data_IF_914139447145
#
_entry.id   IF_914139447145
#
_cell.length_a   1.000
_cell.length_b   1.000
_cell.length_c   1.000
_cell.angle_alpha   90.00
_cell.angle_beta   90.00
_cell.angle_gamma   90.00
#
_symmetry.space_group_name_H-M   'P 1'
#
loop_
_entity.id
_entity.type
_entity.pdbx_description
1 polymer ?
#
# COMPACT_ATOMS: atom_id res chain seq x y z
N UNK A 1 1.04 -67.44 19.67
CA UNK A 1 2.59 -67.33 19.77
C UNK A 1 3.02 -67.45 17.97
N UNK A 2 3.89 -66.49 17.74
CA UNK A 2 4.27 -65.99 16.43
C UNK A 2 5.14 -67.04 16.20
N UNK A 3 5.48 -66.78 14.84
CA UNK A 3 6.70 -66.26 14.11
C UNK A 3 6.02 -65.91 12.70
N UNK A 4 5.88 -64.52 12.63
CA UNK A 4 7.16 -64.07 11.85
C UNK A 4 7.77 -64.38 10.24
N UNK A 5 7.74 -64.42 9.26
CA UNK A 5 7.63 -64.34 8.26
C UNK A 5 8.19 -62.97 7.32
N UNK A 6 9.74 -62.87 6.78
CA UNK A 6 10.80 -62.00 6.57
C UNK A 6 10.61 -61.63 5.23
N UNK A 7 10.09 -60.84 4.53
CA UNK A 7 9.78 -60.72 2.95
C UNK A 7 11.23 -59.90 2.92
N UNK A 8 11.76 -60.05 1.83
CA UNK A 8 12.80 -59.76 1.13
C UNK A 8 11.98 -58.93 0.04
N UNK A 9 12.97 -57.41 0.14
CA UNK A 9 12.34 -56.06 -0.86
C UNK A 9 12.98 -56.32 -1.65
N UNK A 10 12.08 -55.43 -3.12
CA UNK A 10 12.48 -55.16 -4.38
C UNK A 10 13.01 -53.48 -4.34
N UNK A 11 14.28 -53.55 -5.68
CA UNK A 11 15.18 -52.65 -6.02
C UNK A 11 14.39 -51.70 -6.13
N UNK A 12 15.52 -50.07 -5.40
CA UNK A 12 14.91 -48.98 -5.88
C UNK A 12 15.34 -48.79 -7.67
N UNK A 13 14.70 -48.88 -8.46
CA UNK A 13 14.87 -47.74 -9.95
C UNK A 13 14.78 -46.09 -9.65
N UNK A 14 15.89 -45.77 -9.41
CA UNK A 14 16.03 -44.32 -9.76
C UNK A 14 15.98 -43.82 -11.12
N UNK A 15 14.84 -43.37 -11.10
CA UNK A 15 14.79 -42.22 -12.31
C UNK A 15 15.63 -41.05 -11.87
N UNK A 16 16.24 -40.48 -13.01
CA UNK A 16 16.85 -39.70 -13.45
C UNK A 16 16.62 -38.42 -13.53
N UNK A 17 15.82 -37.11 -12.86
CA UNK A 17 15.25 -36.50 -13.57
C UNK A 17 16.44 -35.95 -14.56
N UNK A 18 16.35 -34.95 -16.02
CA UNK A 18 17.32 -34.59 -16.12
C UNK A 18 17.90 -33.43 -16.02
N UNK A 19 18.50 -32.25 -15.97
CA UNK A 19 18.82 -31.67 -15.61
C UNK A 19 19.10 -30.69 -16.52
N UNK A 20 18.20 -29.99 -17.40
CA UNK A 20 18.30 -29.26 -18.54
C UNK A 20 18.29 -27.18 -18.37
N UNK A 21 18.45 -27.20 -17.03
CA UNK A 21 18.13 -25.56 -17.10
C UNK A 21 19.24 -25.10 -16.84
N UNK A 22 19.93 -23.85 -17.83
CA UNK A 22 20.58 -22.77 -17.80
C UNK A 22 20.94 -22.46 -16.84
N UNK A 23 22.51 -22.11 -16.21
CA UNK A 23 22.71 -21.47 -14.98
C UNK A 23 22.01 -19.82 -15.48
N UNK A 24 21.78 -19.41 -16.44
CA UNK A 24 21.02 -17.90 -16.45
C UNK A 24 19.78 -17.88 -16.07
N UNK A 25 18.87 -19.18 -16.07
CA UNK A 25 17.46 -19.19 -15.47
C UNK A 25 17.09 -19.78 -14.15
N UNK A 26 18.00 -20.14 -13.63
CA UNK A 26 18.86 -20.36 -12.20
C UNK A 26 18.81 -18.81 -11.89
N UNK A 27 19.32 -18.00 -12.19
CA UNK A 27 19.82 -16.78 -11.58
C UNK A 27 18.46 -15.73 -11.65
N UNK A 28 17.89 -15.73 -12.05
CA UNK A 28 16.34 -14.92 -12.32
C UNK A 28 15.43 -15.27 -11.62
N UNK A 29 14.94 -16.84 -11.61
CA UNK A 29 14.10 -17.59 -11.11
C UNK A 29 14.22 -17.40 -9.26
N UNK A 30 15.98 -17.02 -8.54
CA UNK A 30 16.30 -16.96 -7.62
C UNK A 30 15.58 -15.76 -6.56
N UNK A 31 15.60 -14.94 -7.73
CA UNK A 31 15.24 -13.07 -7.67
C UNK A 31 13.94 -13.32 -7.63
N UNK A 32 12.78 -13.82 -8.01
CA UNK A 32 11.98 -14.24 -7.97
C UNK A 32 11.18 -15.07 -6.58
N UNK A 33 11.71 -16.16 -6.66
CA UNK A 33 11.87 -16.97 -5.06
C UNK A 33 12.13 -16.37 -4.14
N UNK A 34 13.16 -15.46 -3.72
CA UNK A 34 13.74 -14.63 -2.79
C UNK A 34 12.54 -13.74 -2.50
N UNK A 35 11.53 -13.21 -3.17
CA UNK A 35 10.74 -11.88 -2.62
C UNK A 35 9.25 -12.75 -2.46
N UNK A 36 9.35 -14.05 -2.39
CA UNK A 36 8.24 -14.76 -2.29
C UNK A 36 8.06 -15.73 -0.68
N UNK A 37 9.41 -15.48 -0.37
CA UNK A 37 9.52 -16.17 0.69
C UNK A 37 10.34 -15.62 2.17
N UNK A 38 9.96 -13.95 1.80
CA UNK A 38 10.18 -13.23 3.00
C UNK A 38 8.83 -13.00 3.32
N UNK A 39 7.61 -13.33 2.89
CA UNK A 39 6.43 -13.11 3.37
C UNK A 39 6.03 -14.48 3.81
N UNK A 40 6.70 -15.28 4.84
CA UNK A 40 6.28 -16.28 5.51
C UNK A 40 7.94 -17.22 6.21
N UNK A 41 7.61 -16.53 7.68
CA UNK A 41 8.88 -16.95 8.40
C UNK A 41 8.86 -16.04 9.70
N UNK A 42 8.01 -16.23 10.71
CA UNK A 42 8.47 -16.38 11.84
C UNK A 42 7.80 -16.00 13.01
N UNK A 43 7.17 -17.10 13.57
CA UNK A 43 6.32 -16.84 15.19
C UNK A 43 7.89 -17.46 15.46
N UNK A 44 7.94 -16.98 16.87
CA UNK A 44 8.15 -17.54 18.26
C UNK A 44 8.82 -16.58 19.29
N UNK A 45 8.03 -15.86 20.05
CA UNK A 45 8.24 -15.89 21.63
C UNK A 45 9.43 -15.25 21.92
N UNK A 46 9.32 -13.93 22.92
CA UNK A 46 10.87 -14.10 23.74
C UNK A 46 10.30 -12.24 24.29
N UNK A 47 9.79 -12.28 26.10
CA UNK A 47 10.03 -10.82 26.96
C UNK A 47 10.20 -9.97 26.53
N UNK A 48 9.28 -8.73 26.80
CA UNK A 48 9.16 -7.52 26.91
C UNK A 48 9.55 -7.21 28.26
N UNK A 49 11.11 -6.77 28.53
CA UNK A 49 11.57 -6.46 29.55
C UNK A 49 11.13 -4.98 29.74
N UNK A 50 10.41 -4.61 30.94
CA UNK A 50 10.05 -3.39 31.10
C UNK A 50 11.49 -2.53 31.59
N UNK A 51 11.87 -1.38 30.80
CA UNK A 51 12.63 -0.54 31.39
C UNK A 51 12.63 0.53 31.77
N UNK A 52 12.14 0.89 32.84
CA UNK A 52 11.81 1.89 33.48
C UNK A 52 13.02 2.94 33.96
N UNK A 53 13.35 4.08 33.47
CA UNK A 53 14.24 5.03 33.96
C UNK A 53 13.96 5.66 35.38
N UNK A 54 15.34 5.75 36.04
CA UNK A 54 15.10 6.31 37.67
C UNK A 54 15.28 8.02 36.92
N UNK A 55 14.24 9.07 37.61
CA UNK A 55 13.96 10.05 38.10
C UNK A 55 14.80 10.61 39.08
N UNK A 56 15.86 11.02 38.41
CA UNK A 56 17.07 11.91 39.64
C UNK A 56 16.02 13.04 39.97
N UNK A 57 16.13 13.20 41.15
CA UNK A 57 15.68 14.42 41.87
C UNK A 57 16.86 15.03 42.33
N UNK A 58 17.11 16.47 41.32
CA UNK A 58 18.49 17.31 42.24
C UNK A 58 17.99 17.87 43.40
N UNK A 59 18.85 18.57 44.78
CA UNK A 59 19.04 18.78 45.73
C UNK A 59 18.52 20.14 45.86
N UNK A 60 17.87 20.59 46.77
CA UNK A 60 17.50 22.53 46.73
C UNK A 60 18.56 22.66 47.33
N UNK A 61 19.20 24.16 47.16
CA UNK A 61 20.40 24.70 47.77
C UNK A 61 20.05 25.57 48.85
N UNK A 62 20.49 25.63 49.86
CA UNK A 62 20.19 26.48 51.27
C UNK A 62 19.59 27.68 51.38
N UNK A 63 18.42 28.55 51.83
CA UNK A 63 17.95 29.37 52.52
C UNK A 63 19.44 29.69 53.40
N UNK A 64 19.42 31.37 52.82
CA UNK A 64 20.05 32.36 53.60
C UNK A 64 19.37 32.73 55.00
N UNK A 65 19.77 32.85 55.80
CA UNK A 65 19.12 33.20 57.10
C UNK A 65 19.76 34.88 57.24
N UNK A 66 18.85 35.65 57.02
CA UNK A 66 18.69 37.12 57.72
C UNK A 66 18.02 37.18 58.74
N UNK A 67 18.98 37.02 59.81
CA UNK A 67 18.06 37.51 61.21
C UNK A 67 17.76 38.83 61.63
N UNK A 68 16.85 39.51 61.17
CA UNK A 68 16.45 40.80 61.51
C UNK A 68 15.27 40.42 63.17
N UNK A 69 16.38 41.39 63.72
CA UNK A 69 15.29 41.08 65.49
C UNK A 69 13.82 41.21 65.93
N UNK A 70 13.21 40.61 65.73
CA UNK A 70 11.72 40.77 66.34
C UNK A 70 12.15 41.91 67.19
N UNK A 71 10.88 43.10 67.35
CA UNK A 71 10.50 43.68 68.31
C UNK A 71 9.25 42.81 68.83
N UNK A 72 8.36 42.62 70.12
CA UNK A 72 7.70 41.82 70.74
C UNK A 72 6.16 42.45 70.59
N UNK A 73 5.83 41.62 69.54
CA UNK A 73 4.36 42.29 69.35
C UNK A 73 3.53 41.16 70.22
N UNK A 74 3.35 41.48 71.26
CA UNK A 74 2.15 40.48 71.99
C UNK A 74 0.92 41.11 71.58
N UNK A 75 0.43 39.63 70.71
CA UNK A 75 -0.94 39.73 70.58
C UNK A 75 -0.84 37.97 69.28
N UNK A 76 0.39 37.34 68.99
CA UNK A 76 -0.22 36.49 68.06
C UNK A 76 -0.82 35.16 68.59
N UNK A 77 -2.01 35.13 68.01
CA UNK A 77 -3.31 33.64 68.35
C UNK A 77 -2.78 32.42 67.84
N UNK A 78 -2.08 31.66 68.90
CA UNK A 78 -1.68 30.11 68.51
C UNK A 78 -2.22 29.51 67.68
N UNK A 79 -3.62 29.70 66.94
CA UNK A 79 -3.75 29.40 65.53
C UNK A 79 -4.18 30.88 64.93
N UNK A 80 -3.72 30.56 63.19
CA UNK A 80 -3.97 31.74 62.34
C UNK A 80 -5.57 30.89 61.90
N UNK A 81 -6.60 31.96 62.25
CA UNK A 81 -7.67 31.49 61.22
C UNK A 81 -7.50 31.45 59.93
N UNK A 82 -7.36 30.18 59.63
CA UNK A 82 -7.43 30.13 58.01
C UNK A 82 -8.77 30.77 57.59
N UNK A 83 -8.50 31.45 56.43
CA UNK A 83 -9.05 32.58 56.49
C UNK A 83 -10.18 31.42 55.53
N UNK A 84 -11.41 31.74 55.41
CA UNK A 84 -12.36 30.93 54.68
C UNK A 84 -12.28 31.26 53.18
N UNK A 85 -11.98 31.99 52.27
CA UNK A 85 -10.96 31.74 50.86
C UNK A 85 -10.45 30.49 50.90
N UNK A 86 -9.39 29.40 52.03
CA UNK A 86 -8.67 28.88 51.89
C UNK A 86 -9.47 27.15 51.80
N UNK A 87 -10.77 27.23 52.60
CA UNK A 87 -11.50 26.29 52.34
C UNK A 87 -12.54 26.22 51.45
N UNK A 88 -12.79 27.97 50.51
CA UNK A 88 -13.11 27.39 49.29
C UNK A 88 -12.65 27.86 48.01
N UNK A 89 -11.39 27.71 48.35
CA UNK A 89 -10.35 27.70 46.99
C UNK A 89 -10.79 26.65 46.77
N UNK A 90 -11.37 26.42 45.37
CA UNK A 90 -11.98 25.57 44.12
C UNK A 90 -10.48 24.97 44.16
N UNK A 91 -10.53 23.37 44.42
CA UNK A 91 -9.08 22.88 44.19
C UNK A 91 -8.72 22.75 42.89
N UNK A 92 -7.58 23.52 42.61
CA UNK A 92 -7.30 23.62 41.01
C UNK A 92 -7.45 22.47 40.49
N UNK A 93 -8.27 22.15 39.42
CA UNK A 93 -8.26 21.07 38.62
C UNK A 93 -7.84 19.95 38.34
N UNK A 94 -7.31 19.02 39.62
CA UNK A 94 -6.25 17.68 39.36
C UNK A 94 -6.38 17.16 37.86
N UNK A 95 -6.31 17.80 36.67
CA UNK A 95 -6.43 17.31 35.63
C UNK A 95 -6.33 15.57 35.60
N UNK A 96 -7.05 15.11 35.84
CA UNK A 96 -7.12 13.59 35.79
C UNK A 96 -7.92 13.19 34.54
N UNK A 97 -6.44 13.13 33.30
CA UNK A 97 -6.91 12.56 32.54
C UNK A 97 -8.05 11.07 32.11
N UNK A 98 -8.91 11.34 31.86
CA UNK A 98 -9.84 10.93 31.73
C UNK A 98 -9.25 9.35 30.34
N UNK A 99 -8.07 8.85 30.26
CA UNK A 99 -8.11 7.55 29.31
C UNK A 99 -9.67 6.73 29.03
N UNK A 100 -10.14 7.18 28.20
CA UNK A 100 -11.14 6.05 27.61
C UNK A 100 -10.58 4.92 26.78
N UNK A 101 -10.75 3.77 27.09
CA UNK A 101 -10.25 2.67 26.43
C UNK A 101 -10.89 3.10 24.94
N UNK A 102 -9.61 3.49 24.34
CA UNK A 102 -9.73 3.51 22.68
C UNK A 102 -9.94 2.11 22.08
N UNK A 103 -11.04 1.89 21.59
CA UNK A 103 -11.48 0.86 20.43
C UNK A 103 -10.41 1.18 19.12
N UNK A 104 -10.13 -0.38 19.04
CA UNK A 104 -8.97 -0.31 17.69
C UNK A 104 -9.39 -0.48 16.26
N UNK A 105 -9.24 0.15 15.53
CA UNK A 105 -9.93 0.51 13.89
C UNK A 105 -9.75 -1.16 13.66
N UNK A 106 -10.97 -1.56 12.99
CA UNK A 106 -11.09 -2.64 12.09
C UNK A 106 -9.99 -2.95 11.04
N UNK A 107 -9.76 -1.50 10.01
CA UNK A 107 -8.68 -1.69 9.16
C UNK A 107 -7.55 -1.89 9.69
N UNK A 108 -6.70 -2.27 8.00
CA UNK A 108 -5.42 -1.87 7.87
C UNK A 108 -5.13 -0.62 8.08
N UNK A 109 -5.27 0.28 9.25
CA UNK A 109 -4.66 1.86 9.45
C UNK A 109 -3.48 2.26 9.30
N UNK A 110 -2.50 1.65 9.79
CA UNK A 110 -1.44 1.97 10.34
C UNK A 110 -1.69 3.13 11.18
N UNK A 111 0.02 3.46 11.63
CA UNK A 111 0.03 4.31 12.73
C UNK A 111 -0.55 5.80 12.32
N UNK A 112 -1.37 6.69 13.39
CA UNK A 112 -1.98 8.01 13.27
C UNK A 112 -0.83 9.00 13.20
N UNK A 113 -1.33 9.44 11.45
CA UNK A 113 -0.22 10.55 10.92
C UNK A 113 -0.57 12.21 11.62
N UNK A 114 -1.43 12.05 13.16
CA UNK A 114 -2.10 13.34 13.04
C UNK A 114 -1.86 13.69 15.47
N UNK A 115 -0.96 14.63 15.15
CA UNK A 115 -0.68 15.27 16.45
C UNK A 115 -1.54 15.58 17.55
N UNK A 116 -1.73 15.40 18.52
CA UNK A 116 -3.09 15.89 19.44
C UNK A 116 -2.64 17.33 19.68
N UNK A 117 -3.59 17.98 19.28
CA UNK A 117 -3.11 19.74 19.41
C UNK A 117 -4.22 19.82 20.39
N UNK A 118 -5.59 19.37 20.75
CA UNK A 118 -6.49 19.72 22.38
C UNK A 118 -5.75 18.98 23.05
N UNK A 119 -5.88 19.66 24.57
CA UNK A 119 -6.04 19.21 25.72
C UNK A 119 -7.22 18.76 26.11
N UNK A 120 -7.55 17.70 26.54
CA UNK A 120 -8.44 17.52 27.35
C UNK A 120 -9.08 18.60 28.90
N UNK A 121 -10.37 19.73 28.73
CA UNK A 121 -10.34 20.42 29.71
C UNK A 121 -10.78 19.70 31.23
N UNK A 122 -11.40 19.11 30.63
CA UNK A 122 -13.02 18.58 31.66
C UNK A 122 -12.93 17.43 31.53
N UNK A 123 -13.41 16.47 32.61
CA UNK A 123 -13.71 15.17 32.77
C UNK A 123 -14.44 14.70 31.68
N UNK A 124 -15.37 15.24 31.21
CA UNK A 124 -16.29 14.68 30.40
C UNK A 124 -15.60 14.58 29.10
N UNK A 125 -14.97 15.40 28.82
CA UNK A 125 -14.90 15.89 27.34
C UNK A 125 -13.08 15.44 26.68
N UNK A 126 -13.25 14.12 26.29
CA UNK A 126 -12.28 13.96 25.74
C UNK A 126 -11.91 13.78 24.08
N UNK A 127 -11.05 14.56 23.22
CA UNK A 127 -10.62 15.14 22.18
C UNK A 127 -10.06 13.94 21.67
N UNK A 128 -10.81 13.73 20.33
CA UNK A 128 -10.57 13.00 19.05
C UNK A 128 -10.24 13.42 18.07
N UNK A 129 -8.89 13.89 17.86
CA UNK A 129 -8.85 14.25 16.58
C UNK A 129 -8.94 13.31 15.48
N UNK A 130 -8.03 12.25 15.33
CA UNK A 130 -8.23 11.52 14.38
C UNK A 130 -9.18 10.25 14.12
N UNK A 131 -10.71 10.84 13.61
CA UNK A 131 -11.74 10.56 13.19
C UNK A 131 -11.93 9.14 12.30
N UNK A 132 -10.68 9.24 11.52
CA UNK A 132 -10.41 8.18 10.74
C UNK A 132 -10.39 6.91 11.53
N UNK A 133 -9.69 6.91 12.70
CA UNK A 133 -8.93 5.80 13.81
C UNK A 133 -9.93 5.48 14.32
N UNK A 134 -11.12 6.30 14.38
CA UNK A 134 -12.09 5.47 15.81
C UNK A 134 -12.62 4.34 15.58
N UNK A 135 -12.27 3.16 16.85
CA UNK A 135 -12.31 2.04 16.66
C UNK A 135 -13.89 1.51 16.99
N UNK A 136 -14.33 0.45 16.76
CA UNK A 136 -15.60 -0.38 17.33
C UNK A 136 -15.60 -1.16 17.91
N UNK A 137 -16.21 -1.30 19.05
CA UNK A 137 -15.71 -2.30 20.79
C UNK A 137 -15.57 -3.45 19.81
N UNK A 138 -14.73 -4.76 20.35
CA UNK A 138 -14.48 -5.81 19.89
C UNK A 138 -15.49 -6.32 20.58
N UNK A 139 -16.69 -7.17 19.55
CA UNK A 139 -17.59 -7.52 19.50
C UNK A 139 -17.66 -8.83 18.32
N UNK A 140 -16.73 -9.94 18.67
CA UNK A 140 -16.75 -10.85 17.62
C UNK A 140 -18.83 -11.79 18.03
N UNK A 141 -19.44 -11.33 17.30
CA UNK A 141 -20.73 -11.93 17.57
C UNK A 141 -20.59 -13.68 17.71
N UNK A 142 -19.41 -14.04 16.73
CA UNK A 142 -19.23 -15.49 16.63
C UNK A 142 -18.08 -15.93 18.03
N UNK A 143 -18.36 -17.11 18.75
CA UNK A 143 -17.29 -17.87 19.66
C UNK A 143 -16.42 -18.19 19.16
N UNK A 144 -16.28 -18.76 17.30
CA UNK A 144 -15.12 -19.22 16.89
C UNK A 144 -14.29 -18.74 15.95
N UNK A 145 -14.35 -17.16 16.47
CA UNK A 145 -13.31 -16.14 15.41
C UNK A 145 -13.95 -16.16 14.34
N UNK A 146 -13.39 -15.50 13.06
CA UNK A 146 -13.29 -15.50 11.51
C UNK A 146 -12.88 -16.12 10.56
N UNK A 147 -13.62 -17.48 10.64
CA UNK A 147 -12.71 -18.41 9.58
C UNK A 147 -12.46 -18.19 8.24
N UNK A 148 -11.23 -18.51 7.15
CA UNK A 148 -10.64 -18.10 6.46
C UNK A 148 -11.88 -18.62 5.46
N UNK A 149 -13.26 -19.06 5.24
CA UNK A 149 -14.00 -19.01 4.44
C UNK A 149 -15.18 -18.28 4.78
N UNK A 150 -15.07 -17.27 5.78
CA UNK A 150 -16.55 -16.59 6.13
C UNK A 150 -16.66 -15.77 6.61
N UNK A 151 -17.19 -14.82 5.75
CA UNK A 151 -16.90 -13.27 5.80
C UNK A 151 -18.52 -12.74 6.67
N UNK A 152 -16.96 -12.77 7.79
CA UNK A 152 -18.08 -12.57 8.80
C UNK A 152 -17.91 -11.42 9.51
N UNK A 153 -18.87 -10.37 10.39
CA UNK A 153 -18.84 -9.33 10.53
C UNK A 153 -17.85 -9.43 12.02
N UNK A 154 -16.68 -8.71 11.78
CA UNK A 154 -15.83 -8.65 12.87
C UNK A 154 -13.93 -8.49 12.15
N UNK A 155 -14.10 -9.45 11.00
CA UNK A 155 -12.63 -9.22 10.29
C UNK A 155 -11.72 -8.14 10.76
N UNK A 156 -10.60 -8.31 11.06
CA UNK A 156 -9.40 -7.32 11.21
C UNK A 156 -8.73 -6.97 9.54
N UNK A 157 -8.31 -5.89 9.17
CA UNK A 157 -7.98 -5.70 7.79
C UNK A 157 -6.21 -6.08 7.70
N UNK A 158 -6.46 -6.35 6.91
CA UNK A 158 -4.78 -6.73 6.26
C UNK A 158 -4.26 -5.45 5.22
N UNK A 159 -2.93 -5.57 5.13
CA UNK A 159 -2.37 -4.59 4.01
C UNK A 159 -2.43 -5.17 2.45
N UNK A 160 -2.44 -6.65 2.95
CA UNK A 160 -2.02 -7.58 1.26
C UNK A 160 -3.88 -7.63 0.98
N UNK A 161 -5.06 -7.37 1.93
CA UNK A 161 -6.23 -7.99 2.03
C UNK A 161 -7.22 -5.99 1.16
N UNK A 162 -7.30 -6.77 0.05
CA UNK A 162 -8.06 -5.29 -0.71
C UNK A 162 -9.78 -5.58 -0.40
N UNK A 163 -10.41 -6.86 0.28
CA UNK A 163 -11.82 -6.75 0.74
C UNK A 163 -12.09 -5.43 2.00
N UNK A 164 -11.52 -5.83 3.06
CA UNK A 164 -11.52 -5.36 4.05
C UNK A 164 -11.28 -3.80 4.05
N UNK A 165 -11.18 -2.54 4.98
CA UNK A 165 -10.70 -1.69 5.22
C UNK A 165 -9.17 -1.27 5.26
N UNK A 166 -8.72 -0.71 4.47
CA UNK A 166 -6.87 -0.80 3.92
C UNK A 166 -6.99 0.86 3.61
N UNK A 167 -5.66 0.92 4.30
CA UNK A 167 -4.94 2.69 4.02
C UNK A 167 -4.55 2.51 2.55
N UNK A 168 -4.34 1.43 1.73
CA UNK A 168 -3.83 1.55 0.06
C UNK A 168 -5.02 1.52 -0.56
N UNK A 169 -6.25 1.22 -0.25
CA UNK A 169 -7.04 1.61 -1.10
C UNK A 169 -8.05 2.97 -0.76
N UNK A 170 -7.07 3.66 0.21
CA UNK A 170 -7.95 5.09 0.51
C UNK A 170 -8.90 4.86 1.04
N UNK A 171 -9.21 4.51 1.73
CA UNK A 171 -10.21 4.28 2.67
C UNK A 171 -9.77 4.95 4.48
N UNK A 172 -8.46 4.86 4.49
CA UNK A 172 -8.07 5.71 5.59
C UNK A 172 -7.21 6.64 4.96
N UNK A 173 -6.58 8.33 5.14
CA UNK A 173 -5.65 9.09 5.18
C UNK A 173 -4.73 8.91 5.24
N UNK A 174 -3.47 8.71 4.54
CA UNK A 174 -2.01 8.30 4.69
C UNK A 174 -1.33 9.64 5.19
N UNK A 175 -1.88 10.80 5.11
CA UNK A 175 -1.08 11.73 5.71
C UNK A 175 -2.05 12.88 5.93
N UNK A 176 -2.00 13.25 7.17
CA UNK A 176 -2.86 14.29 7.68
C UNK A 176 -4.42 13.59 8.18
N UNK A 177 -5.60 14.28 7.44
CA UNK A 177 -6.99 14.03 7.77
C UNK A 177 -7.20 14.04 6.23
N UNK A 178 -6.88 14.35 4.81
CA UNK A 178 -7.34 14.55 3.85
C UNK A 178 -6.97 14.06 2.70
N UNK A 179 -5.73 13.40 2.86
CA UNK A 179 -4.82 12.66 1.82
C UNK A 179 -4.88 11.33 1.85
N UNK A 180 -5.07 11.11 0.71
CA UNK A 180 -5.61 9.40 0.69
C UNK A 180 -4.84 9.01 -0.60
N UNK A 181 -4.45 7.92 -0.10
CA UNK A 181 -3.45 6.64 -1.39
C UNK A 181 -4.55 5.71 -1.66
N UNK A 182 -4.80 6.04 -3.05
CA UNK A 182 -5.23 4.37 -3.41
C UNK A 182 -4.39 3.92 -4.85
N UNK A 183 -4.06 2.64 -4.78
CA UNK A 183 -3.11 2.02 -5.12
C UNK A 183 -4.04 0.55 -5.70
N UNK A 184 -3.85 0.61 -7.09
CA UNK A 184 -5.06 -0.55 -8.24
C UNK A 184 -3.61 -1.26 -9.15
N UNK A 185 -3.87 -2.48 -8.41
CA UNK A 185 -2.56 -2.87 -9.97
C UNK A 185 -3.75 -4.52 -10.27
N UNK A 186 -3.26 -4.10 -11.79
CA UNK A 186 -3.76 -5.14 -12.60
C UNK A 186 -2.75 -5.93 -13.43
N UNK A 187 -2.82 -7.14 -13.58
CA UNK A 187 -1.96 -7.93 -13.80
C UNK A 187 -2.69 -9.11 -14.74
N UNK A 188 -2.31 -8.78 -15.93
CA UNK A 188 -2.37 -10.33 -17.11
C UNK A 188 -1.53 -11.38 -17.46
N UNK A 189 -1.60 -12.25 -17.01
CA UNK A 189 -0.88 -13.42 -17.19
C UNK A 189 -1.63 -14.93 -18.49
N UNK A 190 -0.64 -14.85 -19.32
CA UNK A 190 -1.34 -15.76 -20.49
C UNK A 190 -0.09 -16.68 -20.50
N UNK A 191 -0.25 -18.13 -20.17
CA UNK A 191 0.66 -19.63 -20.34
C UNK A 191 -0.25 -20.05 -21.81
N UNK A 192 0.67 -20.16 -22.60
CA UNK A 192 -0.05 -20.84 -23.78
C UNK A 192 1.18 -21.76 -24.12
N UNK A 193 0.58 -23.36 -24.55
CA UNK A 193 1.16 -24.52 -24.39
C UNK A 193 0.61 -24.92 -25.80
N UNK A 194 1.01 -24.73 -26.81
CA UNK A 194 0.85 -25.18 -28.63
C UNK A 194 1.88 -25.88 -29.16
N UNK A 195 1.06 -26.72 -30.03
CA UNK A 195 2.21 -27.58 -31.02
C UNK A 195 1.76 -27.24 -32.55
N UNK A 196 2.25 -26.26 -33.24
CA UNK A 196 1.97 -25.83 -34.38
C UNK A 196 3.16 -26.30 -35.19
N UNK A 197 3.33 -27.13 -36.54
CA UNK A 197 4.42 -27.31 -37.26
C UNK A 197 5.45 -26.27 -37.56
N UNK A 198 6.99 -25.91 -36.88
CA UNK A 198 7.40 -25.04 -36.98
C UNK A 198 8.60 -25.42 -38.60
N UNK A 199 8.79 -24.60 -38.94
CA UNK A 199 9.91 -25.13 -40.15
C UNK A 199 11.14 -25.47 -39.62
N UNK A 200 12.01 -25.96 -39.64
CA UNK A 200 13.58 -26.20 -40.01
C UNK A 200 13.91 -24.97 -40.37
N UNK A 201 15.16 -23.99 -39.84
CA UNK A 201 15.21 -22.48 -40.90
C UNK A 201 16.07 -22.73 -42.15
N UNK A 202 16.28 -22.11 -42.80
CA UNK A 202 17.18 -22.27 -44.24
C UNK A 202 18.49 -22.17 -43.86
N UNK A 203 19.13 -22.26 -42.76
CA UNK A 203 20.37 -22.06 -42.36
C UNK A 203 20.35 -24.20 -41.67
N UNK A 204 21.42 -24.47 -41.93
CA UNK A 204 21.94 -26.13 -41.75
C UNK A 204 21.48 -26.57 -40.51
N UNK A 205 21.07 -25.59 -39.62
CA UNK A 205 21.35 -26.51 -38.03
C UNK A 205 19.73 -26.38 -37.33
N UNK A 206 19.54 -27.29 -36.95
CA UNK A 206 18.23 -27.97 -36.36
C UNK A 206 18.87 -27.85 -34.91
N UNK A 207 17.45 -27.87 -34.25
CA UNK A 207 17.92 -28.10 -32.56
C UNK A 207 18.19 -29.72 -32.60
N UNK A 208 17.59 -30.53 -32.24
CA UNK A 208 18.04 -32.13 -32.93
C UNK A 208 19.31 -32.52 -33.40
N UNK A 209 19.96 -33.35 -33.09
CA UNK A 209 20.91 -33.97 -33.71
C UNK A 209 20.78 -35.32 -34.93
N UNK A 210 20.90 -34.84 -36.38
CA UNK A 210 20.62 -35.69 -37.04
C UNK A 210 19.45 -35.57 -37.58
N UNK A 211 18.84 -34.62 -37.55
CA UNK A 211 17.44 -33.88 -38.37
C UNK A 211 17.68 -33.55 -39.87
N UNK A 212 16.79 -34.17 -40.67
CA UNK A 212 17.05 -33.19 -42.16
C UNK A 212 15.03 -33.23 -42.50
N UNK A 213 14.34 -33.27 -41.44
CA UNK A 213 13.05 -32.80 -41.78
C UNK A 213 12.84 -31.63 -42.19
N UNK A 214 11.86 -30.86 -42.82
CA UNK A 214 11.62 -29.64 -43.08
C UNK A 214 10.83 -29.27 -41.59
N UNK A 215 10.03 -29.84 -41.07
CA UNK A 215 9.56 -29.81 -39.62
C UNK A 215 10.20 -30.25 -38.26
N UNK A 216 10.76 -29.22 -37.69
CA UNK A 216 11.07 -29.82 -36.43
C UNK A 216 10.37 -30.15 -35.22
N UNK A 217 10.82 -30.09 -33.82
CA UNK A 217 9.46 -30.13 -32.79
C UNK A 217 8.57 -29.06 -32.66
N UNK A 218 7.14 -29.39 -32.78
CA UNK A 218 6.23 -28.54 -33.14
C UNK A 218 5.60 -27.84 -32.07
N UNK A 219 6.48 -28.43 -30.55
CA UNK A 219 6.44 -27.49 -29.30
C UNK A 219 6.58 -25.97 -29.18
N UNK A 220 5.62 -25.46 -28.82
CA UNK A 220 5.72 -23.77 -28.40
C UNK A 220 5.52 -24.01 -27.52
N UNK A 221 6.12 -22.81 -26.06
CA UNK A 221 5.17 -22.08 -25.43
C UNK A 221 5.99 -20.65 -24.82
N UNK A 222 4.30 -19.82 -24.87
CA UNK A 222 4.08 -18.78 -24.58
C UNK A 222 3.96 -18.12 -23.23
N UNK A 223 4.76 -17.15 -23.30
CA UNK A 223 4.54 -16.31 -21.24
C UNK A 223 4.33 -14.78 -22.19
N UNK A 224 3.15 -14.71 -21.40
CA UNK A 224 3.17 -13.14 -21.31
C UNK A 224 2.33 -12.50 -19.58
N UNK A 225 3.35 -11.42 -19.44
CA UNK A 225 3.00 -11.08 -18.60
C UNK A 225 2.77 -9.11 -18.41
N UNK A 226 1.30 -8.82 -18.43
CA UNK A 226 1.08 -7.44 -18.33
C UNK A 226 0.62 -7.06 -16.97
N UNK A 227 1.59 -6.03 -16.30
CA UNK A 227 1.58 -5.41 -14.84
C UNK A 227 1.34 -3.85 -15.04
N UNK A 228 0.09 -3.70 -14.73
CA UNK A 228 -0.27 -2.10 -14.55
C UNK A 228 -0.34 -1.91 -13.28
N UNK A 229 0.28 -0.89 -12.94
CA UNK A 229 0.18 -0.30 -11.37
C UNK A 229 -0.62 1.17 -12.07
N UNK A 230 -1.54 1.54 -10.59
CA UNK A 230 -1.99 2.72 -10.84
C UNK A 230 -1.45 3.31 -9.56
N UNK A 231 -0.97 4.44 -9.38
CA UNK A 231 -0.83 5.20 -7.98
C UNK A 231 -1.65 6.26 -8.09
N UNK A 232 -2.33 6.62 -7.26
CA UNK A 232 -3.17 7.79 -7.54
C UNK A 232 -3.31 8.74 -5.94
N UNK A 233 -2.33 9.28 -5.56
CA UNK A 233 -2.49 10.23 -4.27
C UNK A 233 -3.22 11.41 -4.56
N UNK A 234 -4.30 11.56 -3.85
CA UNK A 234 -4.84 12.57 -3.53
C UNK A 234 -5.35 13.79 -2.48
N UNK A 235 -5.97 15.05 -2.76
CA UNK A 235 -6.92 15.22 -1.36
C UNK A 235 -7.81 15.73 -1.75
N UNK A 236 -8.81 16.29 -0.44
CA UNK A 236 -9.94 16.69 -0.34
C UNK A 236 -10.91 15.68 -0.12
N UNK A 237 -12.54 15.83 0.45
CA UNK A 237 -12.81 15.00 1.34
C UNK A 237 -13.90 14.16 0.19
N UNK A 238 -13.32 12.99 0.21
CA UNK A 238 -14.57 12.36 -1.06
C UNK A 238 -15.90 12.52 -0.90
N UNK A 239 -16.44 12.06 -2.21
CA UNK A 239 -17.98 12.65 -2.52
C UNK A 239 -18.44 13.57 -2.96
N UNK A 240 -18.15 14.83 -2.39
CA UNK A 240 -19.18 15.71 -2.43
C UNK A 240 -18.36 17.13 -3.68
N UNK A 241 -17.13 17.42 -3.07
CA UNK A 241 -16.28 18.12 -4.51
C UNK A 241 -15.44 17.59 -4.81
N UNK A 242 -15.17 17.82 -6.13
CA UNK A 242 -13.68 17.70 -7.10
C UNK A 242 -12.52 17.84 -5.61
N UNK A 243 -11.50 16.93 -6.53
CA UNK A 243 -10.29 16.77 -5.69
C UNK A 243 -9.39 18.15 -5.42
N UNK A 244 -8.79 18.61 -4.68
CA UNK A 244 -8.19 20.44 -4.66
C UNK A 244 -6.94 19.94 -5.54
N UNK A 245 -6.02 19.27 -4.77
CA UNK A 245 -4.97 18.19 -5.97
C UNK A 245 -4.99 16.28 -5.68
N UNK A 246 -4.17 16.41 -6.86
CA UNK A 246 -4.01 14.54 -7.15
C UNK A 246 -3.07 14.47 -7.93
N UNK A 247 -2.15 13.42 -7.69
CA UNK A 247 -0.58 12.84 -8.28
C UNK A 247 -1.34 11.58 -8.43
N UNK A 248 -1.41 11.44 -10.15
CA UNK A 248 -1.54 10.22 -10.46
C UNK A 248 -0.27 9.34 -11.23
N UNK A 249 0.19 8.50 -11.19
CA UNK A 249 1.46 7.55 -11.40
C UNK A 249 0.99 6.47 -12.07
N UNK A 250 0.96 6.12 -13.11
CA UNK A 250 0.36 4.55 -13.87
C UNK A 250 1.86 3.84 -14.58
N UNK A 251 2.76 3.45 -14.02
CA UNK A 251 4.01 2.53 -14.64
C UNK A 251 3.43 1.24 -15.48
N UNK A 252 3.63 1.25 -16.45
CA UNK A 252 3.30 -0.23 -17.03
C UNK A 252 4.31 -1.44 -17.53
N UNK A 253 4.18 -2.34 -16.91
CA UNK A 253 5.16 -3.26 -17.48
C UNK A 253 5.11 -4.56 -18.17
N UNK A 254 5.63 -5.23 -19.21
CA UNK A 254 5.63 -5.72 -19.72
C UNK A 254 6.24 -7.24 -19.79
N UNK A 255 6.26 -8.21 -20.00
CA UNK A 255 7.46 -9.62 -19.67
C UNK A 255 6.81 -10.67 -20.99
N UNK A 256 7.48 -10.91 -21.95
CA UNK A 256 7.22 -11.69 -22.75
C UNK A 256 8.33 -12.73 -22.75
N UNK A 257 7.95 -14.16 -22.63
CA UNK A 257 8.58 -15.45 -22.92
C UNK A 257 8.61 -16.32 -24.06
N UNK A 258 9.20 -16.35 -25.21
CA UNK A 258 8.85 -17.67 -25.72
C UNK A 258 9.74 -18.46 -26.12
N UNK A 259 9.48 -19.89 -26.07
CA UNK A 259 10.11 -21.21 -26.41
C UNK A 259 9.89 -22.09 -27.35
N UNK A 260 10.55 -21.87 -28.57
CA UNK A 260 10.39 -22.51 -29.71
C UNK A 260 11.16 -23.29 -29.38
N UNK A 261 10.94 -25.01 -29.85
CA UNK A 261 11.97 -26.07 -29.66
C UNK A 261 12.48 -26.68 -30.43
N UNK A 262 12.81 -25.45 -31.93
CA UNK A 262 13.52 -25.28 -33.12
C UNK A 262 14.69 -24.05 -33.18
N UNK A 263 15.85 -24.53 -33.75
CA UNK A 263 16.71 -23.16 -33.99
C UNK A 263 16.52 -22.11 -34.98
N UNK A 264 16.78 -21.09 -34.51
CA UNK A 264 16.46 -19.63 -35.73
C UNK A 264 15.39 -19.47 -35.89
N UNK A 265 13.94 -19.70 -35.16
CA UNK A 265 13.18 -19.35 -34.91
C UNK A 265 12.95 -17.57 -34.30
N UNK A 266 13.55 -17.89 -33.24
CA UNK A 266 13.07 -16.55 -32.04
C UNK A 266 14.59 -15.26 -32.28
N UNK A 267 15.56 -15.85 -33.09
CA UNK A 267 16.75 -14.55 -33.67
C UNK A 267 17.39 -15.33 -34.74
N UNK A 268 17.95 -15.13 -36.08
CA UNK A 268 18.35 -15.60 -36.73
C UNK A 268 19.96 -16.30 -36.83
N UNK A 269 20.45 -16.01 -35.42
CA UNK A 269 21.55 -16.56 -35.09
C UNK A 269 21.19 -17.70 -34.31
N UNK A 270 21.82 -18.94 -34.69
CA UNK A 270 21.60 -20.46 -34.06
C UNK A 270 22.45 -20.31 -32.89
N UNK A 271 23.29 -19.91 -32.73
CA UNK A 271 24.30 -19.81 -31.30
C UNK A 271 22.90 -19.45 -29.87
N UNK A 272 22.18 -18.35 -30.62
CA UNK A 272 21.31 -17.77 -29.54
C UNK A 272 20.14 -18.67 -28.78
N UNK A 273 20.08 -20.05 -29.32
CA UNK A 273 19.24 -20.92 -28.87
C UNK A 273 17.67 -21.11 -29.24
N UNK A 274 16.90 -21.32 -28.38
CA UNK A 274 15.50 -21.84 -29.12
C UNK A 274 14.59 -20.88 -28.00
N UNK A 275 15.46 -19.70 -27.14
CA UNK A 275 14.18 -19.23 -26.36
C UNK A 275 14.85 -17.45 -26.09
N UNK A 276 13.54 -16.57 -26.09
CA UNK A 276 13.54 -15.43 -26.14
C UNK A 276 12.80 -14.82 -25.22
N UNK A 277 13.26 -14.02 -24.16
CA UNK A 277 12.76 -13.28 -23.13
C UNK A 277 12.65 -11.77 -23.66
N UNK A 278 12.28 -10.62 -23.37
CA UNK A 278 12.04 -9.43 -23.60
C UNK A 278 11.20 -9.35 -22.29
N UNK A 279 11.46 -7.93 -22.04
CA UNK A 279 10.16 -7.34 -20.92
C UNK A 279 11.07 -4.88 -21.68
N UNK A 280 10.04 -5.00 -21.33
CA UNK A 280 9.74 -3.28 -21.27
C UNK A 280 8.64 -2.91 -19.73
N UNK A 281 9.44 -1.65 -20.00
CA UNK A 281 8.73 -1.01 -18.80
C UNK A 281 8.51 0.73 -19.49
N UNK A 282 7.32 1.16 -19.13
CA UNK A 282 6.83 2.53 -19.87
C UNK A 282 5.95 3.18 -18.69
N UNK A 283 5.86 4.31 -18.76
CA UNK A 283 5.45 5.25 -17.86
C UNK A 283 3.76 5.54 -18.47
N UNK A 284 2.76 5.01 -18.71
CA UNK A 284 1.96 5.35 -19.35
C UNK A 284 0.94 6.80 -18.91
N UNK A 285 0.67 6.81 -18.29
CA UNK A 285 0.32 8.03 -17.12
C UNK A 285 0.69 8.69 -15.58
N UNK A 286 1.42 9.99 -15.89
CA UNK A 286 1.65 10.89 -14.93
C UNK A 286 1.23 11.81 -15.69
N UNK A 287 0.38 12.43 -14.40
CA UNK A 287 0.05 14.18 -14.12
C UNK A 287 -0.19 14.18 -13.07
N UNK A 288 -0.05 15.46 -13.05
CA UNK A 288 -0.50 16.13 -11.56
C UNK A 288 -1.72 17.30 -11.75
N UNK A 289 -2.75 17.22 -10.96
CA UNK A 289 -3.88 18.25 -11.24
C UNK A 289 -4.10 18.84 -9.70
N UNK A 290 -4.39 20.41 -9.99
CA UNK A 290 -5.02 20.94 -8.94
C UNK A 290 -6.05 21.60 -9.15
N UNK A 291 -7.19 22.22 -8.65
CA UNK A 291 -8.28 23.12 -8.40
C UNK A 291 -7.49 24.25 -8.35
N UNK A 292 -8.09 25.08 -9.34
CA UNK A 292 -7.62 26.80 -9.45
C UNK A 292 -8.48 27.21 -8.14
N UNK A 293 -10.01 27.02 -8.40
CA UNK A 293 -11.07 28.08 -7.99
C UNK A 293 -12.58 26.90 -8.10
N UNK A 294 -13.00 27.55 -6.79
CA UNK A 294 -14.67 26.99 -6.70
C UNK A 294 -15.31 28.29 -7.64
N UNK A 295 -16.45 28.18 -8.47
CA UNK A 295 -17.04 29.07 -9.40
C UNK A 295 -18.31 29.41 -9.15
N UNK A 296 -18.84 28.73 -7.98
CA UNK A 296 -19.97 28.35 -7.39
C UNK A 296 -20.11 27.63 -5.91
N UNK A 297 -21.30 27.86 -4.95
CA UNK A 297 -21.62 27.22 -3.96
C UNK A 297 -21.87 25.95 -4.01
N UNK A 298 -21.89 25.70 -5.48
CA UNK A 298 -22.64 24.05 -6.29
C UNK A 298 -21.39 23.04 -6.43
N UNK A 299 -20.46 23.56 -5.60
CA UNK A 299 -18.79 23.36 -6.52
C UNK A 299 -18.73 23.20 -8.05
N UNK A 300 -18.79 24.33 -8.55
CA UNK A 300 -18.80 24.31 -9.81
C UNK A 300 -17.43 24.21 -9.76
N UNK A 301 -16.56 23.87 -10.48
CA UNK A 301 -14.91 23.93 -10.43
C UNK A 301 -14.14 24.40 -11.54
N UNK A 302 -12.56 25.17 -11.62
CA UNK A 302 -12.17 25.15 -12.76
C UNK A 302 -10.77 24.60 -11.69
N UNK A 303 -10.63 23.50 -12.92
CA UNK A 303 -9.33 22.58 -12.55
C UNK A 303 -7.85 22.93 -13.45
N UNK A 304 -6.81 22.42 -13.93
CA UNK A 304 -5.88 22.76 -14.37
C UNK A 304 -4.72 21.34 -13.90
N UNK A 305 -4.89 20.18 -14.94
CA UNK A 305 -3.79 19.00 -15.49
C UNK A 305 -3.06 19.36 -16.12
N UNK A 306 -1.58 18.99 -15.46
CA UNK A 306 -0.49 18.46 -16.44
C UNK A 306 0.11 17.40 -16.31
N UNK A 307 0.67 16.83 -17.51
CA UNK A 307 1.69 15.73 -17.82
C UNK A 307 1.17 14.73 -18.76
N UNK A 308 1.45 13.41 -18.97
CA UNK A 308 0.62 12.50 -19.90
C UNK A 308 -0.21 11.95 -19.28
N UNK A 309 -1.49 11.76 -20.01
CA UNK A 309 -2.65 11.99 -19.49
C UNK A 309 -3.97 11.49 -20.79
N UNK A 310 -4.37 10.33 -20.44
CA UNK A 310 -5.40 9.99 -21.47
C UNK A 310 -6.86 11.19 -21.94
N UNK A 311 -6.56 11.73 -22.73
CA UNK A 311 -7.95 12.45 -23.37
C UNK A 311 -8.49 11.79 -24.57
N UNK A 312 -9.73 12.02 -24.66
CA UNK A 312 -10.89 11.99 -25.20
C UNK A 312 -11.74 12.62 -25.62
N UNK A 313 -12.14 13.07 -26.74
CA UNK A 313 -12.90 14.15 -27.46
C UNK A 313 -13.82 13.94 -28.66
N UNK A 314 -14.96 13.56 -29.00
CA UNK A 314 -15.51 13.74 -30.19
C UNK A 314 -16.30 14.99 -30.46
N UNK A 315 -15.58 15.16 -31.93
CA UNK A 315 -16.01 16.66 -32.22
C UNK A 315 -16.86 15.99 -33.79
N UNK A 316 -18.03 15.90 -33.77
CA UNK A 316 -19.37 15.89 -35.08
C UNK A 316 -18.82 14.20 -35.22
N UNK A 317 -18.29 12.97 -34.70
CA UNK A 317 -17.90 11.69 -35.66
C UNK A 317 -16.39 11.85 -35.57
N UNK A 318 -15.70 12.79 -35.45
CA UNK A 318 -14.21 12.54 -35.34
C UNK A 318 -13.81 12.30 -33.75
N UNK A 319 -13.29 11.11 -33.61
CA UNK A 319 -12.88 10.76 -32.20
C UNK A 319 -11.33 11.14 -31.94
N UNK A 320 -10.66 11.65 -31.76
CA UNK A 320 -9.63 11.76 -30.37
C UNK A 320 -9.54 11.48 -29.21
N UNK A 321 -8.64 10.21 -29.74
CA UNK A 321 -8.66 9.28 -28.67
C UNK A 321 -7.29 8.96 -27.78
N UNK A 322 -6.28 9.53 -27.26
CA UNK A 322 -4.47 9.38 -27.33
C UNK A 322 -4.30 9.62 -25.62
N UNK A 323 -3.26 9.22 -25.47
CA UNK A 323 -2.39 9.58 -23.68
C UNK A 323 -1.29 9.92 -24.15
N UNK A 324 -1.08 11.61 -23.76
CA UNK A 324 0.17 12.11 -24.36
C UNK A 324 0.17 13.35 -23.11
N UNK A 325 1.62 13.88 -23.29
CA UNK A 325 1.99 14.80 -22.79
C UNK A 325 0.94 15.88 -22.89
N UNK A 326 0.15 16.80 -22.02
CA UNK A 326 -0.64 17.70 -22.59
C UNK A 326 -0.67 18.75 -20.97
N UNK A 327 -1.33 20.06 -21.33
CA UNK A 327 -1.66 20.82 -20.31
C UNK A 327 -2.88 20.57 -20.74
N UNK A 328 -3.92 20.73 -19.63
CA UNK A 328 -5.66 20.52 -19.50
C UNK A 328 -6.15 21.39 -18.43
N UNK A 329 -6.83 22.30 -19.25
CA UNK A 329 -7.79 23.62 -18.15
C UNK A 329 -9.10 23.28 -18.18
N UNK A 330 -9.95 22.39 -17.33
CA UNK A 330 -11.25 22.14 -17.17
C UNK A 330 -12.22 22.45 -16.16
N UNK A 331 -13.51 22.57 -16.71
CA UNK A 331 -14.45 23.23 -15.27
C UNK A 331 -15.66 22.99 -15.60
N UNK A 332 -16.63 23.15 -14.69
CA UNK A 332 -18.18 23.68 -14.91
C UNK A 332 -18.65 24.96 -14.59
N UNK A 333 -19.64 25.38 -15.19
CA UNK A 333 -19.95 26.80 -14.49
C UNK A 333 -21.81 26.55 -14.55
N UNK A 334 -22.54 27.15 -13.28
CA UNK A 334 -23.92 27.41 -13.19
C UNK A 334 -24.79 26.21 -12.89
N UNK A 335 -24.12 25.74 -11.89
CA UNK A 335 -24.38 24.33 -11.31
C UNK A 335 -24.32 23.34 -12.25
N UNK A 336 -22.92 23.07 -13.13
CA UNK A 336 -22.78 21.97 -14.55
C UNK A 336 -23.73 22.37 -15.32
N UNK A 337 -24.19 23.08 -16.09
CA UNK A 337 -25.18 23.21 -17.03
C UNK A 337 -24.09 23.67 -18.30
N UNK A 338 -23.15 24.53 -17.86
CA UNK A 338 -21.98 24.67 -18.80
C UNK A 338 -20.77 24.07 -19.03
N UNK A 339 -19.73 23.27 -19.74
CA UNK A 339 -18.45 22.31 -19.55
C UNK A 339 -17.71 22.96 -20.17
N UNK A 340 -16.90 22.93 -19.99
CA UNK A 340 -15.31 23.52 -20.55
C UNK A 340 -13.82 22.84 -20.41
N UNK A 341 -13.62 22.72 -21.82
CA UNK A 341 -12.27 22.02 -22.08
C UNK A 341 -11.20 22.03 -22.70
N UNK A 342 -10.29 22.81 -22.30
CA UNK A 342 -9.27 23.40 -23.28
C UNK A 342 -8.14 22.48 -22.98
N UNK A 343 -7.17 21.53 -24.04
CA UNK A 343 -6.43 21.20 -23.91
C UNK A 343 -5.22 21.98 -25.20
N UNK A 344 -4.28 21.76 -23.88
CA UNK A 344 -2.97 22.01 -25.05
C UNK A 344 -1.83 20.59 -25.26
N UNK A 345 -1.98 20.04 -26.37
CA UNK A 345 -0.57 18.62 -26.39
C UNK A 345 0.84 19.13 -26.68
N UNK A 346 2.15 19.00 -26.24
CA UNK A 346 3.41 18.61 -26.43
C UNK A 346 3.61 17.49 -27.36
N UNK A 347 3.52 18.02 -28.26
CA UNK A 347 4.11 16.54 -29.35
C UNK A 347 5.06 16.39 -30.07
N UNK A 348 6.27 17.43 -29.58
CA UNK A 348 7.93 17.05 -29.27
C UNK A 348 8.50 15.43 -28.92
#
# INVERSE_FOLDING_TARGET
>A
MTPTLQLAGPAAGHHKMVSGVSASVRRQLRWMFLFSIFLCSRSSAGAQESITPPLQVPPEPPSVASDAESGPDVLQMPFEPTTPADVFAEPAPRQETAVSPADMPRGYTGATGIRPSEQQQTLDFVPVEDRWRIGFPERDRYPDGNPPVDDRFGELGHWWDPYNQNVLKGDYPIIGQHTFLNVSATNFMLHEFRKTPTGTSPFESTAGAGQEEFFGNPDQYFFINNLKLQLSLFHGDAGFRPFDWQIRVAPVFNLNYLDVEELAVVTPNVRSGTTRARGYAAMEEWFVEARLADLSPSYDFLSVRAGSQPFVSDFRGFVFADTNRAVRLFGTRLSNRDQFNLIWFDQT
#
